data_IF_565382012312
#
_entry.id   IF_565382012312
#
_cell.length_a   1.000
_cell.length_b   1.000
_cell.length_c   1.000
_cell.angle_alpha   90.00
_cell.angle_beta   90.00
_cell.angle_gamma   90.00
#
_symmetry.space_group_name_H-M   'P 1'
#
loop_
_entity.id
_entity.type
_entity.pdbx_description
1 polymer ?
#
# COMPACT_ATOMS: atom_id res chain seq x y z
N UNK A 1 1.93 17.28 29.79
CA UNK A 1 1.43 16.87 28.25
C UNK A 1 0.71 15.71 28.95
N UNK A 2 -0.08 15.86 28.32
CA UNK A 2 -1.80 14.82 28.15
C UNK A 2 -1.55 13.79 27.60
N UNK A 3 -1.38 12.41 28.41
CA UNK A 3 -1.90 11.01 28.26
C UNK A 3 -2.62 10.83 27.19
N UNK A 4 -3.99 11.05 27.15
CA UNK A 4 -4.56 10.81 25.70
C UNK A 4 -4.09 11.43 24.42
N UNK A 5 -3.22 12.21 24.81
CA UNK A 5 -2.54 13.28 23.40
C UNK A 5 -1.62 12.18 22.99
N UNK A 6 -0.95 11.70 24.07
CA UNK A 6 0.49 10.41 23.89
C UNK A 6 0.01 9.72 23.18
N UNK A 7 -1.25 9.07 23.48
CA UNK A 7 -2.24 7.51 23.02
C UNK A 7 -2.47 7.78 21.65
N UNK A 8 -3.23 9.04 20.89
CA UNK A 8 -3.70 9.45 19.82
C UNK A 8 -2.33 9.34 19.00
N UNK A 9 -1.08 10.42 19.11
CA UNK A 9 0.17 10.23 18.93
C UNK A 9 0.78 8.62 18.45
N UNK A 10 0.59 7.69 19.37
CA UNK A 10 1.51 6.27 18.90
C UNK A 10 0.28 5.76 17.85
N UNK A 11 -0.94 5.60 18.36
CA UNK A 11 -1.81 5.16 17.51
C UNK A 11 -1.76 5.48 15.94
N UNK A 12 -1.94 7.14 15.92
CA UNK A 12 -1.50 7.37 14.78
C UNK A 12 0.19 7.19 13.41
N UNK A 13 0.84 6.98 14.79
CA UNK A 13 2.39 6.71 14.23
C UNK A 13 2.10 5.03 13.95
N UNK A 14 1.56 4.52 14.73
CA UNK A 14 1.72 3.24 14.12
C UNK A 14 0.39 2.85 12.94
N UNK A 15 -0.44 3.59 12.77
CA UNK A 15 -1.28 3.34 11.34
C UNK A 15 -0.21 3.86 10.10
N UNK A 16 0.55 4.94 10.27
CA UNK A 16 0.89 5.10 9.49
C UNK A 16 2.08 4.25 8.79
N UNK A 17 2.27 3.66 9.94
CA UNK A 17 3.91 2.90 9.63
C UNK A 17 3.61 1.49 9.02
N UNK A 18 2.02 1.09 9.53
CA UNK A 18 1.47 -0.18 9.34
C UNK A 18 1.00 0.46 7.75
N UNK A 19 0.35 1.43 7.20
CA UNK A 19 0.20 1.72 5.98
C UNK A 19 1.64 1.40 4.89
N UNK A 20 2.44 2.38 4.99
CA UNK A 20 3.90 2.04 4.94
C UNK A 20 4.31 0.98 4.60
N UNK A 21 4.66 0.06 4.94
CA UNK A 21 4.53 -1.46 5.42
C UNK A 21 3.74 -2.42 4.07
N UNK A 22 2.70 -1.99 4.44
CA UNK A 22 1.92 -2.72 3.54
C UNK A 22 1.96 -2.18 2.01
N UNK A 23 2.13 -0.91 1.32
CA UNK A 23 2.52 -0.12 0.56
C UNK A 23 3.88 -0.43 -0.08
N UNK A 24 5.05 -0.91 0.61
CA UNK A 24 6.34 -1.36 0.46
C UNK A 24 6.09 -2.92 -0.30
N UNK A 25 5.47 -3.45 0.33
CA UNK A 25 5.32 -5.05 0.40
C UNK A 25 4.59 -5.12 -0.77
N UNK A 26 3.28 -4.68 -1.38
CA UNK A 26 3.00 -4.43 -2.82
C UNK A 26 3.42 -3.79 -3.50
N UNK A 27 4.20 -3.13 -3.37
CA UNK A 27 5.70 -2.40 -4.26
C UNK A 27 6.34 -3.10 -4.86
N UNK A 28 7.10 -4.05 -3.98
CA UNK A 28 7.95 -4.74 -4.21
C UNK A 28 7.41 -6.04 -4.73
N UNK A 29 6.34 -6.67 -4.38
CA UNK A 29 5.77 -7.68 -5.30
C UNK A 29 5.33 -7.34 -6.52
N UNK A 30 5.02 -5.71 -6.92
CA UNK A 30 4.51 -5.53 -8.22
C UNK A 30 5.94 -5.13 -9.15
N UNK A 31 7.03 -4.84 -8.30
CA UNK A 31 7.99 -5.03 -9.15
C UNK A 31 8.50 -6.44 -9.38
N UNK A 32 8.75 -7.35 -8.32
CA UNK A 32 9.01 -8.46 -8.92
C UNK A 32 8.26 -8.99 -10.52
N UNK A 33 7.31 -8.94 -10.51
CA UNK A 33 6.28 -9.18 -11.26
C UNK A 33 6.60 -8.32 -12.88
N UNK A 34 6.98 -7.10 -12.57
CA UNK A 34 7.76 -6.50 -13.43
C UNK A 34 9.11 -6.49 -14.01
N UNK A 35 9.71 -7.33 -13.30
CA UNK A 35 11.03 -8.00 -13.64
C UNK A 35 10.97 -8.97 -14.01
N UNK A 36 9.93 -10.08 -13.70
CA UNK A 36 9.67 -11.52 -14.26
C UNK A 36 9.65 -11.13 -16.04
N UNK A 37 8.38 -10.32 -16.32
CA UNK A 37 8.18 -10.16 -17.61
C UNK A 37 9.07 -9.28 -18.36
N UNK A 38 10.17 -8.51 -18.04
CA UNK A 38 11.02 -7.51 -18.71
C UNK A 38 12.29 -9.07 -18.77
N UNK A 39 12.60 -9.65 -17.83
CA UNK A 39 13.88 -10.33 -18.49
C UNK A 39 13.20 -11.45 -18.55
N UNK A 40 11.67 -11.89 -18.84
CA UNK A 40 11.62 -13.25 -19.70
C UNK A 40 11.57 -12.43 -21.17
N UNK A 41 11.21 -13.83 -21.99
CA UNK A 41 10.67 -13.58 -23.35
C UNK A 41 9.70 -12.59 -22.99
N UNK A 42 9.81 -11.38 -24.09
CA UNK A 42 9.13 -10.03 -23.96
C UNK A 42 7.63 -10.51 -25.25
N UNK A 43 6.63 -10.62 -24.90
CA UNK A 43 5.63 -9.78 -26.62
C UNK A 43 5.31 -8.83 -26.81
N UNK A 44 3.81 -8.64 -27.36
CA UNK A 44 3.82 -7.51 -27.97
C UNK A 44 3.11 -6.73 -27.26
N UNK A 45 2.17 -7.65 -25.79
CA UNK A 45 1.88 -7.43 -24.79
C UNK A 45 2.65 -7.36 -23.23
N UNK A 46 3.67 -7.07 -23.63
CA UNK A 46 4.48 -7.14 -22.32
C UNK A 46 4.59 -6.01 -21.56
N UNK A 47 4.96 -4.92 -22.48
CA UNK A 47 4.58 -3.33 -21.72
C UNK A 47 3.13 -2.81 -21.56
N UNK A 48 1.94 -3.14 -22.23
CA UNK A 48 1.01 -2.76 -21.67
C UNK A 48 0.75 -3.54 -20.33
N UNK A 49 1.06 -4.88 -20.02
CA UNK A 49 1.20 -5.64 -18.93
C UNK A 49 1.70 -4.96 -17.73
N UNK A 50 2.99 -4.83 -18.22
CA UNK A 50 4.02 -3.97 -17.33
C UNK A 50 3.34 -2.59 -16.37
N UNK A 51 2.59 -1.81 -17.13
CA UNK A 51 2.29 -0.38 -17.26
C UNK A 51 0.69 -0.88 -16.43
N UNK A 52 0.29 -2.08 -16.64
CA UNK A 52 -1.27 -2.10 -16.08
C UNK A 52 -0.94 -2.79 -14.08
N UNK A 53 0.16 -3.28 -14.04
CA UNK A 53 0.73 -3.59 -12.77
C UNK A 53 1.52 -2.57 -12.19
N UNK A 54 2.17 -1.85 -13.01
CA UNK A 54 2.33 -0.41 -11.94
C UNK A 54 1.47 0.10 -11.71
N UNK A 55 0.93 0.62 -12.44
CA UNK A 55 -0.73 1.66 -12.14
C UNK A 55 -1.97 0.78 -11.05
N UNK A 56 -1.85 -0.12 -11.12
CA UNK A 56 -2.27 -0.98 -9.68
C UNK A 56 -1.85 -0.96 -8.77
N UNK A 57 -0.26 -1.17 -8.59
CA UNK A 57 0.67 -0.65 -7.33
C UNK A 57 0.67 0.39 -6.78
N UNK A 58 0.82 1.57 -8.19
CA UNK A 58 0.55 2.80 -7.68
C UNK A 58 -0.64 3.44 -6.39
N UNK A 59 -1.83 2.98 -6.89
CA UNK A 59 -2.87 3.49 -7.00
C UNK A 59 -3.22 3.20 -5.08
N UNK A 60 -3.05 3.49 -4.24
CA UNK A 60 -3.51 3.16 -2.56
C UNK A 60 -4.69 2.27 -2.38
N UNK A 61 -3.88 1.31 -2.34
CA UNK A 61 -5.39 0.16 -1.59
C UNK A 61 -5.57 0.88 -0.24
N UNK A 62 -6.24 0.49 0.42
CA UNK A 62 -6.62 0.77 2.22
C UNK A 62 -5.92 -0.49 2.55
N UNK A 63 -5.20 -0.61 3.80
CA UNK A 63 -4.95 -1.92 4.69
C UNK A 63 -6.16 -2.37 4.89
N UNK A 64 -6.86 -3.78 5.02
CA UNK A 64 -7.81 -4.77 4.80
C UNK A 64 -7.96 -4.89 6.65
N UNK A 65 -7.65 -3.91 7.64
CA UNK A 65 -8.22 -4.01 8.81
C UNK A 65 -8.94 -2.81 9.19
N UNK A 66 -10.50 -3.41 9.82
CA UNK A 66 -11.69 -2.56 9.81
C UNK A 66 -11.35 -2.01 10.70
N UNK A 67 -9.89 -2.10 11.90
CA UNK A 67 -9.71 -1.00 13.28
C UNK A 67 -9.54 0.32 12.56
N UNK A 68 -9.07 0.40 11.48
CA UNK A 68 -8.26 1.49 11.22
C UNK A 68 -9.63 2.00 10.37
N UNK A 69 -10.79 2.20 10.38
CA UNK A 69 -11.76 3.03 9.68
C UNK A 69 -12.84 3.75 9.95
N UNK A 70 -11.81 3.72 11.72
CA UNK A 70 -12.55 4.38 12.98
C UNK A 70 -11.96 5.79 12.69
N UNK A 71 -13.55 6.29 11.53
CA UNK A 71 -14.09 8.04 11.77
C UNK A 71 -15.19 8.13 12.76
N UNK A 72 -14.65 8.52 13.85
CA UNK A 72 -15.90 8.92 14.30
C UNK A 72 -17.32 8.95 13.87
N UNK A 73 -18.53 8.42 13.62
CA UNK A 73 -19.67 9.28 12.94
C UNK A 73 -20.03 10.38 13.55
N UNK A 74 -20.39 10.92 13.16
CA UNK A 74 -20.95 12.52 13.35
C UNK A 74 -22.57 12.51 13.74
N UNK A 75 -22.26 12.28 14.88
CA UNK A 75 -24.15 12.67 15.47
C UNK A 75 -24.33 14.25 14.88
#
# INVERSE_FOLDING_TARGET
MNLKQREMRVIRSDQIRARALHDADRLREALALIADIAEGSTTANSLPNIARIARAALVGAEPADPRLSAEPAKH
#
